data_IF_283293923446
#
_entry.id   IF_283293923446
#
_cell.length_a   1.000
_cell.length_b   1.000
_cell.length_c   1.000
_cell.angle_alpha   90.00
_cell.angle_beta   90.00
_cell.angle_gamma   90.00
#
_symmetry.space_group_name_H-M   'P 1'
#
loop_
_entity.id
_entity.type
_entity.pdbx_description
1 polymer ?
#
# COMPACT_ATOMS: atom_id res chain seq x y z
N UNK A 1 6.08 -1.20 12.21
CA UNK A 1 6.12 -1.50 11.09
C UNK A 1 4.94 -2.01 10.40
N UNK A 2 4.01 -3.00 11.27
CA UNK A 2 2.63 -3.32 11.17
C UNK A 2 1.55 -2.05 11.71
N UNK A 3 1.71 -1.32 12.17
CA UNK A 3 1.24 -0.15 12.53
C UNK A 3 0.77 0.80 11.30
N UNK A 4 2.03 1.13 10.47
CA UNK A 4 2.36 1.86 9.20
C UNK A 4 1.74 1.43 8.47
N UNK A 5 1.84 -0.19 7.91
CA UNK A 5 1.42 -0.92 7.14
C UNK A 5 -0.54 -0.64 6.96
N UNK A 6 -0.76 -1.03 8.25
CA UNK A 6 -2.30 -0.86 8.48
C UNK A 6 -2.78 0.48 8.44
N UNK A 7 -2.19 1.47 8.94
CA UNK A 7 -2.36 3.17 8.27
C UNK A 7 -2.69 2.86 7.21
N UNK A 8 -1.29 3.02 6.27
CA UNK A 8 -1.73 2.68 4.68
C UNK A 8 -2.90 1.70 4.33
N UNK A 9 -2.74 0.82 4.81
CA UNK A 9 -4.00 0.06 3.87
C UNK A 9 -5.64 0.90 4.54
N UNK A 10 -5.66 1.56 5.68
CA UNK A 10 -6.64 1.77 5.97
C UNK A 10 -6.97 3.33 4.95
N UNK A 11 -6.03 4.07 4.60
CA UNK A 11 -6.00 5.20 3.53
C UNK A 11 -6.31 4.60 2.69
N UNK A 12 -5.83 3.61 2.08
CA UNK A 12 -5.40 3.17 0.78
C UNK A 12 -7.37 2.74 0.12
N UNK A 13 -8.02 2.34 1.46
CA UNK A 13 -9.45 1.77 1.58
C UNK A 13 -10.36 2.67 1.92
N UNK A 14 -9.93 3.87 1.99
CA UNK A 14 -11.06 5.25 2.58
C UNK A 14 -10.96 5.96 1.19
N UNK A 15 -9.63 5.94 0.66
CA UNK A 15 -9.26 6.54 -1.09
C UNK A 15 -9.92 6.25 -1.63
N UNK A 16 -9.93 4.36 -2.00
CA UNK A 16 -10.90 3.72 -3.11
C UNK A 16 -11.98 3.76 -2.90
N UNK A 17 -12.53 3.57 -1.93
CA UNK A 17 -13.99 3.72 -1.42
C UNK A 17 -15.14 4.63 -1.61
N UNK A 18 -14.17 5.78 -1.24
CA UNK A 18 -15.01 7.35 -1.35
C UNK A 18 -14.21 8.17 -2.54
N UNK A 19 -13.35 7.61 -3.07
CA UNK A 19 -12.67 8.61 -4.40
C UNK A 19 -13.55 9.39 -4.85
N UNK A 20 -14.84 9.35 -5.42
CA UNK A 20 -15.67 10.13 -5.81
C UNK A 20 -16.15 11.52 -4.76
N UNK A 21 -16.42 10.85 -3.22
CA UNK A 21 -16.96 11.70 -2.88
C UNK A 21 -15.70 12.50 -2.12
N UNK A 22 -14.86 12.04 -2.37
CA UNK A 22 -14.02 13.14 -0.96
C UNK A 22 -13.00 14.20 -2.76
N UNK A 23 -12.93 13.64 -3.91
CA UNK A 23 -12.66 14.57 -4.82
C UNK A 23 -13.98 15.80 -4.77
N UNK A 24 -15.25 15.26 -4.75
CA UNK A 24 -15.97 16.33 -4.74
C UNK A 24 -15.70 17.41 -3.70
N UNK A 25 -15.62 16.61 -2.65
CA UNK A 25 -15.27 17.55 -1.07
C UNK A 25 -14.14 18.81 -0.90
N UNK A 26 -12.93 17.95 -1.69
CA UNK A 26 -11.70 18.57 -1.24
C UNK A 26 -11.29 19.46 -2.24
N UNK A 27 -11.76 18.84 -3.35
CA UNK A 27 -11.16 19.70 -4.70
C UNK A 27 -12.19 20.55 -5.17
N UNK A 28 -13.61 20.51 -5.16
CA UNK A 28 -14.51 21.48 -5.82
C UNK A 28 -15.20 22.34 -4.56
N UNK A 29 -15.17 21.64 -3.10
CA UNK A 29 -15.93 22.88 -2.16
C UNK A 29 -14.59 22.83 -1.13
N UNK A 30 -13.37 23.26 -1.15
CA UNK A 30 -12.19 23.26 -0.26
C UNK A 30 -11.06 23.90 -0.87
N UNK A 31 -11.00 23.70 -2.36
CA UNK A 31 -9.94 24.19 -3.09
C UNK A 31 -8.79 24.43 -2.85
N UNK A 32 -8.00 23.58 -1.48
CA UNK A 32 -7.34 23.67 -0.62
C UNK A 32 -5.96 22.98 -1.23
N UNK A 33 -5.98 22.17 -2.74
CA UNK A 33 -5.19 21.53 -3.38
C UNK A 33 -5.63 21.30 -4.74
N UNK A 34 -4.67 21.64 -5.51
CA UNK A 34 -4.82 21.54 -7.13
C UNK A 34 -4.91 20.18 -7.42
N UNK A 35 -5.36 19.57 -7.70
CA UNK A 35 -6.19 17.54 -8.47
C UNK A 35 -4.86 17.23 -9.05
N UNK A 36 -3.52 18.08 -10.11
CA UNK A 36 -2.71 17.23 -10.45
C UNK A 36 -1.45 17.33 -9.04
N UNK A 37 -1.39 18.20 -7.85
CA UNK A 37 -0.36 18.13 -6.70
C UNK A 37 -0.86 16.64 -6.08
N UNK A 38 -2.26 16.94 -6.26
CA UNK A 38 -2.41 15.63 -4.83
C UNK A 38 -2.60 14.28 -5.54
N UNK A 39 -2.88 14.07 -7.11
CA UNK A 39 -2.26 12.45 -7.90
C UNK A 39 -0.71 12.85 -7.81
N UNK A 40 -0.22 13.31 -7.68
CA UNK A 40 1.52 13.54 -7.25
C UNK A 40 1.91 12.64 -5.80
N UNK A 41 0.91 13.28 -4.75
CA UNK A 41 1.07 12.58 -3.36
C UNK A 41 0.67 11.66 -3.29
N UNK A 42 -0.87 10.61 -3.91
CA UNK A 42 -1.46 9.65 -4.01
C UNK A 42 -0.70 8.52 -4.84
N UNK A 43 0.14 9.19 -5.78
CA UNK A 43 1.04 7.75 -6.61
C UNK A 43 1.99 7.13 -5.96
N UNK A 44 2.92 8.76 -5.30
CA UNK A 44 4.13 8.35 -4.41
C UNK A 44 3.75 7.58 -3.38
N UNK A 45 2.54 7.55 -2.91
CA UNK A 45 2.18 6.75 -1.37
C UNK A 45 2.00 5.50 -1.89
N UNK A 46 1.13 5.22 -2.58
CA UNK A 46 0.71 3.88 -3.40
C UNK A 46 2.52 3.12 -3.96
N UNK A 47 3.11 3.98 -4.40
CA UNK A 47 4.34 3.70 -4.87
C UNK A 47 5.06 3.08 -3.83
N UNK A 48 5.34 4.19 -2.03
CA UNK A 48 6.20 3.37 -1.49
C UNK A 48 5.04 1.73 -0.99
N UNK A 49 3.77 2.05 -0.63
CA UNK A 49 2.94 0.97 0.13
C UNK A 49 3.15 -0.28 -1.29
N UNK A 50 3.35 -0.21 -2.29
CA UNK A 50 3.30 -1.59 -3.55
C UNK A 50 5.20 -1.52 -3.32
N UNK A 51 5.94 -1.24 -2.83
CA UNK A 51 7.02 -1.20 -2.93
C UNK A 51 7.70 -2.31 -1.31
N UNK A 52 6.54 -1.81 -0.21
CA UNK A 52 6.97 -2.49 1.02
C UNK A 52 5.94 -3.88 1.53
N UNK A 53 4.99 -3.71 0.42
CA UNK A 53 4.13 -5.30 0.33
C UNK A 53 5.02 -6.13 -0.79
N UNK A 54 5.26 -5.74 -1.95
CA UNK A 54 6.87 -6.46 -2.71
C UNK A 54 7.85 -7.00 -2.04
N UNK A 55 8.89 -6.05 -1.35
CA UNK A 55 10.00 -6.04 -1.10
C UNK A 55 10.36 -6.48 0.51
N UNK A 56 9.11 -5.84 1.42
CA UNK A 56 9.37 -5.92 3.17
C UNK A 56 8.43 -6.98 3.45
N UNK A 57 7.84 -7.64 2.25
CA UNK A 57 6.61 -8.75 2.99
C UNK A 57 6.59 -9.80 1.52
N UNK A 58 6.72 -9.68 0.50
CA UNK A 58 6.54 -10.85 0.03
C UNK A 58 7.87 -11.69 -0.85
N UNK A 59 8.98 -10.48 -0.65
CA UNK A 59 10.30 -11.54 -0.93
C UNK A 59 10.55 -11.99 0.56
N UNK A 60 10.84 -11.85 1.55
CA UNK A 60 10.93 -12.60 2.76
C UNK A 60 10.26 -13.51 3.37
N UNK A 61 8.88 -13.14 2.82
CA UNK A 61 7.98 -14.71 2.86
C UNK A 61 8.34 -15.96 1.65
N UNK A 62 8.68 -15.28 0.51
CA UNK A 62 9.03 -16.15 -0.90
C UNK A 62 10.50 -16.83 0.06
N UNK A 63 11.23 -15.91 0.37
CA UNK A 63 12.68 -17.07 1.23
C UNK A 63 12.11 -17.66 2.49
N UNK A 64 11.30 -17.65 2.98
CA UNK A 64 10.76 -18.72 4.23
C UNK A 64 10.42 -19.84 3.63
N UNK A 65 9.03 -19.40 2.49
CA UNK A 65 9.01 -20.71 1.82
C UNK A 65 9.45 -21.61 1.45
N UNK A 66 10.95 -20.74 0.43
CA UNK A 66 11.58 -21.76 0.19
C UNK A 66 12.97 -22.58 0.86
N UNK A 67 12.68 -21.95 1.44
CA UNK A 67 13.87 -22.59 3.00
C UNK A 67 13.20 -23.93 4.02
N UNK A 68 11.78 -23.61 4.06
CA UNK A 68 11.25 -24.24 4.78
C UNK A 68 10.91 -25.95 4.20
N UNK A 69 10.47 -25.29 2.42
CA UNK A 69 10.30 -26.29 1.33
C UNK A 69 11.50 -27.39 1.39
N UNK A 70 12.74 -26.92 1.55
CA UNK A 70 14.09 -27.17 1.55
C UNK A 70 13.90 -28.18 2.66
N UNK A 71 14.11 -27.65 3.59
CA UNK A 71 14.13 -28.66 5.25
C UNK A 71 12.90 -30.13 5.13
N UNK A 72 11.71 -29.59 4.33
CA UNK A 72 11.13 -30.41 4.58
C UNK A 72 11.49 -31.88 3.62
N UNK A 73 11.85 -31.52 2.37
CA UNK A 73 12.91 -32.54 1.80
C UNK A 73 13.52 -32.87 1.78
N UNK A 74 14.90 -32.59 3.21
CA UNK A 74 16.35 -33.40 3.71
C UNK A 74 15.70 -33.97 4.82
N UNK A 75 14.15 -34.22 5.32
CA UNK A 75 14.46 -35.36 6.98
C UNK A 75 13.53 -36.54 6.38
N UNK A 76 13.09 -36.44 4.80
CA UNK A 76 12.77 -38.10 3.81
C UNK A 76 14.30 -37.80 3.20
#
# INVERSE_FOLDING_TARGET
>A
MVISLAFALSIAAIYYGRRSHWNTMVVDRWQLIDQPSLNLVITGFFMLIRFYLVFALLAPTLALHWTLKRLDRTKH
#
